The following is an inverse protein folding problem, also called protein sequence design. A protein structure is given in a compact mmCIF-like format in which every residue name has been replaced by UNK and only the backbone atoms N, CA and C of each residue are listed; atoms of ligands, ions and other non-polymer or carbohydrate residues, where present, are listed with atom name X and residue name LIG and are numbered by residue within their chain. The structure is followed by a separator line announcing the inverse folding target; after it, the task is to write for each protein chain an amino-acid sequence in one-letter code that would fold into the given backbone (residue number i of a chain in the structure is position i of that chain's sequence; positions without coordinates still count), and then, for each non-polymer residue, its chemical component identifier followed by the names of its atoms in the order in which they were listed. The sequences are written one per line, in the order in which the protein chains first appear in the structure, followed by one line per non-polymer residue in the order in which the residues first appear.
data_IF_274406405786
#
_entry.id   IF_274406405786
#
_cell.length_a   1.000
_cell.length_b   1.000
_cell.length_c   1.000
_cell.angle_alpha   90.00
_cell.angle_beta   90.00
_cell.angle_gamma   90.00
#
_symmetry.space_group_name_H-M   'P 1'
#
loop_
_entity.id
_entity.type
_entity.pdbx_description
1 polymer ?
#
# COMPACT_ATOMS: atom_id res chain seq x y z
N UNK A 1 -19.43 6.35 -5.58
CA UNK A 1 -18.96 4.98 -5.89
C UNK A 1 -17.87 4.71 -4.54
N UNK A 2 -17.65 3.65 -4.01
CA UNK A 2 -16.45 3.54 -2.90
C UNK A 2 -14.87 3.89 -3.48
N UNK A 3 -14.18 4.00 -2.35
CA UNK A 3 -12.75 4.64 -2.90
C UNK A 3 -12.64 3.14 -2.60
N UNK A 4 -11.00 2.30 -2.93
CA UNK A 4 -11.25 0.96 -3.33
C UNK A 4 -8.98 1.26 -2.49
N UNK A 5 -9.04 0.59 -1.25
CA UNK A 5 -7.50 0.48 -0.65
C UNK A 5 -6.88 -0.68 -0.80
N UNK A 6 -6.07 -1.00 -1.77
CA UNK A 6 -5.43 -2.62 -1.90
C UNK A 6 -3.98 -2.56 -0.76
N UNK A 7 -4.49 -3.14 0.63
CA UNK A 7 -2.88 -3.93 1.90
C UNK A 7 -2.57 -4.72 1.15
N UNK A 8 -1.26 -4.64 0.96
CA UNK A 8 -0.15 -6.03 0.87
C UNK A 8 0.09 -5.86 1.95
N UNK A 9 0.14 -7.33 2.76
CA UNK A 9 0.83 -7.32 4.13
C UNK A 9 0.56 -8.63 4.58
N UNK A 10 1.56 -9.17 4.82
CA UNK A 10 1.78 -10.78 5.33
C UNK A 10 1.41 -10.97 6.75
N UNK A 11 1.23 -10.08 7.62
CA UNK A 11 1.37 -10.03 9.14
C UNK A 11 0.12 -9.36 9.58
N UNK A 12 -0.84 -10.42 10.00
CA UNK A 12 -2.31 -10.46 10.36
C UNK A 12 -2.06 -9.45 11.31
N UNK A 13 -1.46 -8.91 12.74
CA UNK A 13 -1.93 -7.91 12.94
C UNK A 13 -1.76 -6.43 12.56
N UNK A 14 -0.73 -6.72 11.50
CA UNK A 14 -1.10 -5.52 10.62
C UNK A 14 -2.01 -5.00 10.11
N UNK A 15 -2.47 -6.05 9.46
CA UNK A 15 -3.69 -6.25 8.55
C UNK A 15 -5.22 -5.29 9.36
N UNK A 16 -5.18 -5.94 10.39
CA UNK A 16 -6.00 -5.95 11.73
C UNK A 16 -6.09 -4.37 11.95
N UNK A 17 -4.68 -3.82 12.38
CA UNK A 17 -4.62 -2.65 12.66
C UNK A 17 -4.92 -1.75 11.53
N UNK A 18 -4.74 -1.65 10.19
CA UNK A 18 -5.15 -1.24 9.33
C UNK A 18 -6.36 -1.34 8.97
N UNK A 19 -7.25 -2.17 8.81
CA UNK A 19 -8.63 -2.33 9.03
C UNK A 19 -9.14 -1.68 10.12
N UNK A 20 -8.57 -1.71 11.37
CA UNK A 20 -9.51 -0.87 12.23
C UNK A 20 -9.23 0.73 11.69
N UNK A 21 -8.15 1.07 12.28
CA UNK A 21 -8.25 2.57 11.50
C UNK A 21 -8.83 2.87 10.12
N UNK A 22 -9.15 2.43 9.08
CA UNK A 22 -10.08 2.51 8.44
C UNK A 22 -11.53 2.60 8.71
N UNK A 23 -12.06 1.44 9.21
CA UNK A 23 -13.71 1.54 9.97
C UNK A 23 -13.66 3.15 11.32
N UNK A 24 -12.61 2.98 11.91
CA UNK A 24 -12.40 4.49 12.75
C UNK A 24 -12.47 5.36 12.12
N UNK A 25 -11.72 5.73 10.71
CA UNK A 25 -11.96 6.93 9.84
C UNK A 25 -13.22 7.83 9.30
N UNK A 26 -13.57 6.11 9.18
CA UNK A 26 -15.29 7.11 8.10
C UNK A 26 -15.05 7.38 6.79
N UNK A 27 -13.82 7.09 6.44
CA UNK A 27 -13.71 7.38 5.04
C UNK A 27 -14.44 6.54 3.98
N UNK A 28 -15.29 5.47 4.44
CA UNK A 28 -16.48 4.65 3.09
C UNK A 28 -15.40 4.40 2.06
N UNK A 29 -14.03 3.73 2.42
CA UNK A 29 -13.17 3.00 1.45
C UNK A 29 -13.51 1.80 1.72
N UNK A 30 -13.46 1.04 0.37
CA UNK A 30 -13.23 -0.05 0.90
C UNK A 30 -12.15 -1.13 0.73
N UNK A 31 -11.64 -1.91 1.68
CA UNK A 31 -10.12 -2.41 1.97
C UNK A 31 -10.45 -4.05 1.42
N UNK A 32 -8.93 -3.92 0.33
CA UNK A 32 -8.89 -5.27 -0.18
C UNK A 32 -7.40 -5.75 0.20
N UNK A 33 -7.21 -7.09 0.77
CA UNK A 33 -6.42 -7.64 1.38
C UNK A 33 -5.19 -8.13 0.35
N UNK A 34 -4.31 -8.24 0.14
CA UNK A 34 -3.21 -9.01 -0.26
C UNK A 34 -2.56 -9.49 0.97
N UNK A 35 -1.88 -11.16 0.88
CA UNK A 35 -1.09 -11.70 1.58
C UNK A 35 0.58 -11.69 1.29
N UNK A 36 0.97 -11.23 -0.44
CA UNK A 36 1.75 -10.98 -0.66
C UNK A 36 1.90 -10.20 -1.61
N UNK A 37 3.16 -10.11 -2.43
CA UNK A 37 3.37 -9.11 -3.46
C UNK A 37 2.77 -10.04 -4.54
N UNK A 38 2.54 -11.19 -5.28
CA UNK A 38 1.75 -11.58 -5.76
C UNK A 38 0.21 -11.37 -6.33
N UNK A 39 -0.21 -11.76 -4.69
CA UNK A 39 -1.86 -11.00 -4.52
C UNK A 39 -2.23 -10.26 -4.79
N UNK A 40 -0.72 -9.44 -4.70
CA UNK A 40 -1.56 -7.61 -4.22
C UNK A 40 -0.83 -7.33 -6.20
N UNK A 41 0.10 -7.59 -6.59
CA UNK A 41 -0.18 -7.46 -8.33
C UNK A 41 -1.41 -8.42 -9.04
N UNK A 42 -2.29 -9.23 -8.91
CA UNK A 42 -3.27 -9.81 -9.32
C UNK A 42 -4.25 -8.68 -8.93
N UNK A 43 -4.63 -8.69 -7.96
CA UNK A 43 -5.77 -8.05 -7.10
C UNK A 43 -5.91 -6.35 -7.52
N UNK A 44 -4.59 -6.08 -7.78
CA UNK A 44 -4.29 -4.42 -8.25
C UNK A 44 -4.99 -4.57 -9.86
N UNK A 45 -4.70 -5.69 -10.36
CA UNK A 45 -5.10 -6.05 -12.49
C UNK A 45 -6.73 -5.80 -12.20
N UNK A 46 -7.04 -7.02 -11.13
CA UNK A 46 -8.80 -6.99 -10.96
C UNK A 46 -9.59 -6.05 -10.39
N UNK A 47 -9.01 -5.16 -9.46
CA UNK A 47 -9.52 -4.00 -8.85
C UNK A 47 -9.72 -2.51 -9.31
N UNK A 48 -8.11 -2.84 -9.68
CA UNK A 48 -8.00 -0.74 -9.79
C UNK A 48 -8.09 -0.05 -8.57
N UNK A 49 -7.42 -0.81 -7.90
CA UNK A 49 -7.79 0.44 -6.45
C UNK A 49 -7.32 1.64 -6.39
N UNK A 50 -7.49 2.95 -6.04
CA UNK A 50 -7.40 3.99 -5.41
C UNK A 50 -5.91 4.67 -4.82
N UNK A 51 -5.91 3.61 -4.16
CA UNK A 51 -4.68 3.70 -3.21
C UNK A 51 -3.72 2.18 -2.86
N UNK A 52 -2.65 2.49 -3.34
CA UNK A 52 -1.75 0.85 -2.62
C UNK A 52 -1.20 0.93 -1.37
N UNK A 53 -1.41 0.12 -0.20
CA UNK A 53 -0.47 0.35 0.82
C UNK A 53 0.23 -0.83 0.63
N UNK A 54 2.07 -1.13 0.31
CA UNK A 54 2.49 -2.21 0.26
C UNK A 54 3.53 -2.44 1.28
N UNK A 55 3.49 -3.43 1.67
CA UNK A 55 4.51 -4.02 2.68
C UNK A 55 5.84 -4.26 1.80
N UNK A 56 7.35 -3.68 2.25
CA UNK A 56 8.36 -4.35 1.44
C UNK A 56 8.81 -5.55 1.53
N UNK A 57 8.54 -5.99 2.58
CA UNK A 57 9.22 -7.29 2.86
C UNK A 57 7.90 -8.44 2.92
N UNK A 58 7.69 -8.98 2.13
CA UNK A 58 6.61 -10.48 1.99
C UNK A 58 6.92 -11.34 1.56
N UNK A 59 7.03 -13.16 1.79
CA UNK A 59 6.92 -13.81 0.96
C UNK A 59 6.42 -14.35 -0.22
N UNK A 60 7.08 -15.16 -0.74
CA UNK A 60 6.28 -15.53 -2.46
C UNK A 60 7.01 -14.02 -3.45
N UNK A 61 7.01 -12.87 -3.24
CA UNK A 61 6.88 -11.78 -4.01
C UNK A 61 7.05 -10.36 -3.17
N UNK A 62 8.10 -9.97 -2.78
CA UNK A 62 8.24 -8.82 -1.66
C UNK A 62 7.60 -7.45 -2.74
N UNK A 63 7.30 -6.28 -2.15
CA UNK A 63 6.91 -5.31 -2.40
C UNK A 63 8.25 -4.49 -3.39
N UNK A 64 9.78 -4.66 -3.72
CA UNK A 64 10.52 -4.02 -4.30
C UNK A 64 10.47 -5.07 -5.89
N UNK A 65 10.20 -6.00 -6.11
CA UNK A 65 9.62 -6.80 -7.19
C UNK A 65 7.33 -6.56 -7.55
N UNK A 66 7.09 -6.36 -6.81
CA UNK A 66 5.96 -6.45 -7.40
C UNK A 66 5.41 -4.87 -7.87
N UNK A 67 6.34 -3.15 -7.08
CA UNK A 67 5.95 -2.32 -6.93
C UNK A 67 6.17 -1.80 -8.77
N UNK A 68 7.63 -2.71 -9.47
CA UNK A 68 8.03 -2.32 -10.95
C UNK A 68 6.81 -2.47 -11.84
N UNK A 69 6.44 -3.87 -10.89
CA UNK A 69 5.37 -4.50 -12.24
C UNK A 69 4.40 -3.69 -12.69
N UNK A 70 4.24 -3.30 -11.09
CA UNK A 70 2.26 -2.26 -10.93
C UNK A 70 2.90 -1.02 -11.92
N UNK A 71 3.64 -0.17 -11.39
CA UNK A 71 4.38 0.91 -12.28
C UNK A 71 4.71 0.99 -14.05
N UNK A 72 4.67 -0.44 -14.44
CA UNK A 72 5.10 -1.02 -15.46
C UNK A 72 4.28 -0.78 -16.29
N UNK A 73 3.09 -1.35 -15.80
CA UNK A 73 1.09 -1.59 -16.57
C UNK A 73 0.65 -0.70 -16.83
N UNK A 74 0.11 -0.16 -17.33
CA UNK A 74 -0.90 0.88 -18.08
C UNK A 74 -1.79 1.20 -16.74
N UNK A 75 -2.40 -0.03 -16.71
CA UNK A 75 -4.38 -0.12 -16.04
C UNK A 75 -3.17 0.03 -14.28
N UNK A 76 -2.19 0.29 -14.03
CA UNK A 76 -1.92 0.48 -12.45
C UNK A 76 -0.83 1.99 -12.39
N UNK A 77 -0.06 2.17 -13.50
CA UNK A 77 1.08 2.62 -13.16
C UNK A 77 0.54 4.33 -12.86
N UNK A 78 -0.81 4.70 -12.84
CA UNK A 78 -1.37 6.21 -12.19
C UNK A 78 -1.50 5.84 -10.81
N UNK A 79 -2.06 4.19 -9.95
CA UNK A 79 -2.00 4.31 -8.78
C UNK A 79 -0.94 4.44 -7.33
N UNK A 80 -1.26 5.56 -6.88
CA UNK A 80 -0.37 6.14 -6.03
C UNK A 80 0.00 4.44 -4.82
N UNK A 81 1.00 4.41 -4.94
CA UNK A 81 1.56 3.11 -3.95
C UNK A 81 2.41 3.95 -3.36
N UNK A 82 1.96 3.42 -1.52
CA UNK A 82 3.20 3.76 -0.40
C UNK A 82 3.40 2.85 0.08
N UNK A 83 4.38 2.53 0.25
CA UNK A 83 5.68 1.65 0.88
C UNK A 83 6.03 2.03 2.11
N UNK A 84 5.98 0.67 3.09
CA UNK A 84 6.21 0.48 4.41
C UNK A 84 7.23 -0.46 4.53
N UNK A 85 8.00 -0.17 5.51
CA UNK A 85 9.35 -1.40 5.54
C UNK A 85 9.09 -0.91 7.05
N UNK A 86 9.80 -2.30 8.17
CA UNK A 86 10.52 -2.67 9.40
C UNK A 86 11.50 -1.87 9.63
N UNK A 87 12.41 -1.99 8.91
CA UNK A 87 13.77 -1.20 8.71
C UNK A 87 13.99 0.42 7.85
N UNK A 88 13.77 1.23 8.13
CA UNK A 88 13.83 2.38 7.52
C UNK A 88 15.25 2.91 7.28
N UNK A 89 15.77 2.63 6.28
CA UNK A 89 17.76 2.84 6.19
C UNK A 89 16.78 4.20 4.93
N UNK A 90 17.81 5.19 5.30
CA UNK A 90 18.02 6.64 4.28
C UNK A 90 17.99 6.18 3.01
N UNK A 91 18.73 5.37 2.31
CA UNK A 91 19.08 4.84 1.09
C UNK A 91 17.60 3.80 0.60
N UNK A 92 17.14 3.59 1.70
CA UNK A 92 15.62 2.21 1.08
C UNK A 92 14.85 3.67 0.81
N UNK A 93 14.74 4.43 1.32
CA UNK A 93 13.67 5.58 0.99
C UNK A 93 13.76 6.48 -0.74
N UNK A 94 15.14 6.93 -0.41
CA UNK A 94 14.88 7.47 -2.18
C UNK A 94 15.49 5.57 -3.05
N UNK A 95 15.54 5.00 -3.13
CA UNK A 95 15.33 3.39 -3.66
C UNK A 95 13.67 3.12 -3.83
N UNK A 96 12.72 3.36 -3.10
CA UNK A 96 11.74 3.48 -3.27
C UNK A 96 11.11 4.30 -3.86
N UNK A 97 11.09 5.70 -3.77
CA UNK A 97 11.06 6.72 -4.54
C UNK A 97 11.26 6.22 -6.43
N UNK A 98 12.51 5.81 -6.18
CA UNK A 98 13.25 5.74 -7.78
C UNK A 98 12.30 4.74 -8.63
N UNK A 99 12.08 3.65 -7.69
CA UNK A 99 10.93 2.71 -8.43
C UNK A 99 9.58 3.17 -8.50
N UNK A 100 9.38 3.95 -8.11
CA UNK A 100 7.45 4.77 -8.31
C UNK A 100 6.94 4.84 -7.21
N UNK A 101 7.46 5.04 -5.66
CA UNK A 101 6.31 4.86 -4.81
C UNK A 101 6.55 6.64 -4.72
N UNK A 102 4.91 6.57 -4.29
CA UNK A 102 4.51 7.97 -3.67
C UNK A 102 5.25 8.36 -2.61
N UNK A 103 5.27 7.69 -1.67
CA UNK A 103 6.01 8.03 -0.34
C UNK A 103 6.46 6.39 0.45
N UNK A 104 7.52 6.99 1.57
CA UNK A 104 8.07 5.95 1.99
C UNK A 104 8.08 5.89 3.44
N UNK A 105 7.36 5.11 4.38
CA UNK A 105 7.16 5.32 5.94
C UNK A 105 7.49 4.05 6.57
N UNK A 106 8.27 4.09 7.54
CA UNK A 106 8.49 2.81 8.91
C UNK A 106 7.46 2.58 9.54
N UNK A 107 7.28 0.91 9.80
CA UNK A 107 6.33 0.54 10.45
C UNK A 107 7.02 0.33 12.08
N UNK A 108 6.12 0.49 12.83
CA UNK A 108 4.76 1.13 13.10
C UNK A 108 4.48 2.23 12.62
N UNK A 109 3.55 2.40 11.95
CA UNK A 109 2.61 3.85 11.41
C UNK A 109 1.43 4.05 12.71
N UNK A 110 1.65 5.51 12.94
CA UNK A 110 0.81 5.67 14.07
C UNK A 110 -0.54 5.70 13.10
N UNK A 111 -1.89 5.39 13.77
CA UNK A 111 -3.01 5.61 13.61
C UNK A 111 -3.45 6.87 12.93
N UNK A 112 -2.79 7.77 13.33
CA UNK A 112 -3.01 9.54 13.34
C UNK A 112 -2.78 9.99 11.78
N UNK A 113 -1.59 9.55 11.57
CA UNK A 113 -0.73 9.68 10.60
C UNK A 113 -1.02 8.65 9.49
N UNK A 114 -1.60 7.60 9.83
CA UNK A 114 -1.83 6.70 8.39
C UNK A 114 -3.30 6.88 8.17
N UNK A 115 -4.57 7.69 9.14
CA UNK A 115 -5.61 8.02 8.72
C UNK A 115 -4.76 9.34 7.82
N UNK A 116 -4.55 10.38 8.19
CA UNK A 116 -3.90 11.75 7.33
C UNK A 116 -3.57 11.32 5.89
N UNK A 117 -2.45 10.50 5.72
CA UNK A 117 -2.16 9.51 4.46
C UNK A 117 -3.14 8.99 3.53
N UNK A 118 -3.92 8.28 4.07
CA UNK A 118 -5.24 8.11 3.32
C UNK A 118 -5.97 8.84 2.89
N UNK A 119 -5.98 9.90 3.97
CA UNK A 119 -7.05 11.19 3.19
C UNK A 119 -6.36 11.98 2.03
N UNK A 120 -5.09 12.08 2.23
CA UNK A 120 -4.46 12.98 1.38
C UNK A 120 -4.45 12.07 -0.41
N UNK A 121 -4.47 10.46 -0.13
CA UNK A 121 -4.55 10.44 -1.48
C UNK A 121 -5.67 9.55 -1.61
N UNK A 122 -6.72 9.65 -0.62
CA UNK A 122 -8.24 9.58 -1.78
C UNK A 122 -9.05 10.40 -1.58
N UNK A 123 -8.80 11.77 -1.36
CA UNK A 123 -9.25 13.51 -1.56
C UNK A 123 -9.31 13.17 -3.38
N UNK A 124 -10.43 13.71 -3.34
CA UNK A 124 -11.05 14.16 -4.86
C UNK A 124 -10.30 15.72 -5.22
#
# INVERSE_FOLDING_TARGET
MSKKILLAEDDEDNRDLVSFVLQRSRLGAELIIAENGQEAVDKAFESIPNLILMDMQMPVMDGWTAIPILKGDKRTKHIPIIAFTAQAKPEDKVRTLEIGCAEHYSKPMDPEELIALIRKYLAD
#
